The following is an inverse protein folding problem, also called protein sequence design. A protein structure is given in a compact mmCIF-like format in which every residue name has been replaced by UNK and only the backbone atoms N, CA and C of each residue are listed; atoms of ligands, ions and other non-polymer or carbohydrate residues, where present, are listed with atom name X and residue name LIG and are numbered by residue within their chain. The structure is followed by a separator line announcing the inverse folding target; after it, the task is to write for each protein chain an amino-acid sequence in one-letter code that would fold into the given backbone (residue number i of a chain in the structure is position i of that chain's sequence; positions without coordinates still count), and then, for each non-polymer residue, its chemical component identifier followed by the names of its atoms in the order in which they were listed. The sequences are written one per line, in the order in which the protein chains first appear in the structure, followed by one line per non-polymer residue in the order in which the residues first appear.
data_IF_345869122176
#
_entry.id   IF_345869122176
#
_cell.length_a   1.000
_cell.length_b   1.000
_cell.length_c   1.000
_cell.angle_alpha   90.00
_cell.angle_beta   90.00
_cell.angle_gamma   90.00
#
_symmetry.space_group_name_H-M   'P 1'
#
loop_
_entity.id
_entity.type
_entity.pdbx_description
1 polymer ?
#
# COMPACT_ATOMS: atom_id res chain seq x y z
N UNK A 1 -22.92 6.61 3.59
CA UNK A 1 -24.07 6.55 2.94
C UNK A 1 -23.85 7.95 2.29
N UNK A 2 -24.40 7.91 0.82
CA UNK A 2 -24.38 9.14 0.22
C UNK A 2 -25.60 9.59 -0.51
N UNK A 3 -25.56 10.54 -1.25
CA UNK A 3 -27.50 10.85 -1.45
C UNK A 3 -26.29 11.36 -2.75
N UNK A 4 -27.57 10.41 -4.00
CA UNK A 4 -26.99 10.51 -5.18
C UNK A 4 -27.97 10.80 -6.42
N UNK A 5 -27.90 11.65 -6.86
CA UNK A 5 -28.81 12.04 -8.06
C UNK A 5 -28.91 11.41 -9.25
N UNK A 6 -30.11 10.39 -9.59
CA UNK A 6 -30.64 9.83 -10.93
C UNK A 6 -31.03 10.38 -11.66
N UNK A 7 -30.50 10.52 -13.19
CA UNK A 7 -31.45 11.13 -13.95
C UNK A 7 -32.57 10.36 -14.15
N UNK A 8 -33.65 10.88 -14.11
CA UNK A 8 -34.85 10.18 -14.60
C UNK A 8 -36.05 10.96 -15.66
N UNK A 9 -36.22 10.01 -16.41
CA UNK A 9 -37.57 11.28 -17.36
C UNK A 9 -38.55 10.80 -17.59
N UNK A 10 -39.49 11.44 -17.37
CA UNK A 10 -41.03 11.43 -17.43
C UNK A 10 -41.24 11.23 -18.34
N UNK A 11 -42.55 10.70 -18.33
CA UNK A 11 -43.19 9.96 -19.63
C UNK A 11 -43.59 11.13 -20.43
N UNK A 12 -43.78 12.71 -20.14
CA UNK A 12 -43.61 13.60 -20.52
C UNK A 12 -42.48 14.31 -21.20
N UNK A 13 -41.02 13.33 -20.70
CA UNK A 13 -39.82 14.07 -21.75
C UNK A 13 -39.38 15.14 -20.65
N UNK A 14 -39.71 15.73 -19.48
CA UNK A 14 -39.60 16.30 -17.95
C UNK A 14 -37.98 15.92 -17.61
N UNK A 15 -37.48 16.16 -17.11
CA UNK A 15 -36.20 15.79 -16.37
C UNK A 15 -36.82 15.93 -14.98
N UNK A 16 -36.47 14.45 -14.33
CA UNK A 16 -36.68 14.76 -12.63
C UNK A 16 -35.91 13.71 -12.05
N UNK A 17 -34.78 14.71 -11.21
CA UNK A 17 -33.96 14.04 -10.95
C UNK A 17 -34.37 13.14 -9.53
N UNK A 18 -33.90 11.95 -9.62
CA UNK A 18 -34.47 11.35 -8.30
C UNK A 18 -33.36 11.27 -6.96
N UNK A 19 -33.50 11.52 -5.81
CA UNK A 19 -32.56 11.30 -5.09
C UNK A 19 -32.97 10.64 -4.11
N UNK A 20 -31.69 9.72 -4.18
CA UNK A 20 -31.37 7.83 -3.55
C UNK A 20 -30.40 8.12 -2.34
N UNK A 21 -30.38 7.78 -1.15
CA UNK A 21 -29.13 7.21 -0.36
C UNK A 21 -28.67 6.02 -0.33
N UNK A 22 -27.68 6.08 -1.00
CA UNK A 22 -27.04 4.99 -1.52
C UNK A 22 -25.55 4.78 -0.86
N UNK A 23 -25.44 3.22 0.02
CA UNK A 23 -24.34 3.22 0.30
C UNK A 23 -22.81 3.55 -0.26
N UNK A 24 -22.22 3.80 0.23
CA UNK A 24 -20.33 4.14 -0.57
C UNK A 24 -19.29 3.61 0.45
N UNK A 25 -18.69 3.13 -0.65
CA UNK A 25 -17.33 2.24 -0.10
C UNK A 25 -15.97 3.56 -0.62
N UNK A 26 -15.08 4.35 0.57
CA UNK A 26 -14.42 4.77 0.25
C UNK A 26 -12.89 3.48 0.44
N UNK A 27 -11.90 4.40 0.13
CA UNK A 27 -10.48 3.53 0.41
C UNK A 27 -10.05 4.72 1.53
N UNK A 28 -9.42 4.01 2.22
CA UNK A 28 -8.76 4.34 3.56
C UNK A 28 -7.19 4.25 3.59
N UNK A 29 -6.77 5.03 3.48
CA UNK A 29 -5.01 4.86 3.60
C UNK A 29 -4.56 4.59 4.86
N UNK A 30 -3.68 3.24 4.32
CA UNK A 30 -2.68 2.43 5.72
C UNK A 30 -2.78 3.50 6.67
N UNK A 31 -1.98 4.42 6.39
CA UNK A 31 -1.30 5.59 6.72
C UNK A 31 -2.35 6.69 8.24
N UNK A 32 -3.25 6.18 7.55
CA UNK A 32 -4.49 7.17 8.42
C UNK A 32 -5.00 6.21 9.20
N UNK A 33 -4.86 4.73 9.17
CA UNK A 33 -5.72 3.34 9.92
C UNK A 33 -4.71 3.15 11.09
N UNK A 34 -5.41 3.11 12.33
CA UNK A 34 -4.99 2.75 13.19
C UNK A 34 -6.29 1.70 13.94
N UNK A 35 -6.04 0.60 13.56
CA UNK A 35 -6.80 -0.62 14.42
C UNK A 35 -6.38 -0.66 15.56
N UNK A 36 -7.31 -1.81 16.50
CA UNK A 36 -6.70 -2.28 17.63
C UNK A 36 -5.37 -2.87 17.16
N UNK A 37 -4.63 -2.57 18.55
CA UNK A 37 -2.89 -3.59 18.72
C UNK A 37 -2.91 -4.84 18.60
N UNK A 38 -3.92 -5.35 19.39
CA UNK A 38 -4.27 -7.04 20.06
C UNK A 38 -4.81 -7.45 18.98
N UNK A 39 -5.21 -7.44 18.07
CA UNK A 39 -6.16 -7.53 17.05
C UNK A 39 -5.44 -8.35 15.48
N UNK A 40 -5.53 -9.56 15.45
CA UNK A 40 -5.27 -9.97 14.10
C UNK A 40 -5.59 -9.76 13.04
N UNK A 41 -6.91 -9.85 13.13
CA UNK A 41 -8.13 -9.33 11.99
C UNK A 41 -8.86 -8.51 12.42
N UNK A 42 -9.37 -7.54 11.16
CA UNK A 42 -10.35 -6.55 11.28
C UNK A 42 -12.20 -7.55 12.43
N UNK A 43 -12.64 -9.15 12.24
CA UNK A 43 -13.44 -9.41 13.16
C UNK A 43 -12.99 -9.53 14.29
N UNK A 44 -11.70 -9.33 15.09
CA UNK A 44 -11.00 -9.57 16.42
C UNK A 44 -10.78 -8.19 17.20
N UNK A 45 -10.82 -6.94 16.18
CA UNK A 45 -10.77 -5.63 17.00
C UNK A 45 -12.00 -5.11 17.36
N UNK A 46 -11.63 -4.86 18.53
CA UNK A 46 -12.56 -3.97 19.18
C UNK A 46 -13.06 -2.68 18.80
N UNK A 47 -11.60 -1.98 18.61
CA UNK A 47 -11.94 -0.51 17.80
C UNK A 47 -11.03 -0.56 17.15
N UNK A 48 -11.58 0.87 15.83
CA UNK A 48 -10.70 1.06 15.36
C UNK A 48 -10.72 2.64 15.22
N UNK A 49 -9.42 3.65 14.65
CA UNK A 49 -9.38 4.83 14.35
C UNK A 49 -8.78 5.27 12.97
N UNK A 50 -9.57 6.13 12.34
CA UNK A 50 -9.53 6.76 11.03
C UNK A 50 -9.08 7.96 11.16
N UNK A 51 -7.79 8.49 10.77
CA UNK A 51 -7.24 9.94 10.94
C UNK A 51 -7.98 10.04 9.58
N UNK A 52 -8.74 11.54 9.43
CA UNK A 52 -9.09 12.39 8.45
C UNK A 52 -8.02 13.72 9.20
N UNK A 53 -7.56 14.58 7.70
CA UNK A 53 -7.47 15.30 7.61
C UNK A 53 -8.15 16.56 6.52
N UNK A 54 -9.18 17.64 7.19
CA UNK A 54 -9.94 18.31 6.84
C UNK A 54 -9.36 19.53 6.62
N UNK A 55 -9.99 20.05 5.55
CA UNK A 55 -9.94 21.56 5.28
C UNK A 55 -10.74 22.73 6.68
N UNK A 56 -10.67 23.52 6.67
CA UNK A 56 -11.48 24.39 7.11
C UNK A 56 -12.98 24.28 6.43
N UNK A 57 -12.80 24.36 5.27
CA UNK A 57 -14.63 24.48 4.80
C UNK A 57 -15.29 22.87 4.84
N UNK A 58 -14.15 21.86 4.85
CA UNK A 58 -14.95 20.71 4.85
C UNK A 58 -14.86 19.99 6.75
N UNK A 59 -14.25 20.44 7.49
CA UNK A 59 -14.92 20.78 9.04
C UNK A 59 -16.02 21.50 9.16
N UNK A 60 -16.10 22.54 9.02
CA UNK A 60 -17.47 23.33 8.99
C UNK A 60 -18.53 22.80 7.65
N UNK A 61 -18.60 21.87 6.67
CA UNK A 61 -19.46 21.29 6.24
C UNK A 61 -20.19 20.19 7.25
N UNK A 62 -19.60 19.85 7.99
CA UNK A 62 -19.89 18.31 8.81
C UNK A 62 -20.76 19.03 9.89
N UNK A 63 -21.09 20.36 9.97
CA UNK A 63 -22.35 21.17 10.39
C UNK A 63 -23.74 20.53 10.30
N UNK A 64 -23.37 20.44 8.33
CA UNK A 64 -24.45 20.01 7.76
C UNK A 64 -25.19 18.77 8.18
N UNK A 65 -24.49 17.75 8.69
CA UNK A 65 -24.43 16.17 8.63
C UNK A 65 -25.32 16.35 10.51
N UNK A 66 -26.20 15.23 10.44
CA UNK A 66 -26.63 14.76 11.80
C UNK A 66 -25.93 14.65 12.40
N UNK A 67 -26.45 14.92 14.27
CA UNK A 67 -25.62 14.75 15.13
C UNK A 67 -24.28 15.25 15.28
N UNK A 68 -23.83 16.15 14.42
CA UNK A 68 -22.74 17.04 14.97
C UNK A 68 -23.18 17.73 16.01
N UNK A 69 -21.70 18.85 17.11
CA UNK A 69 -22.28 19.71 17.45
C UNK A 69 -21.32 20.77 17.06
N UNK A 70 -22.41 21.52 16.70
CA UNK A 70 -21.98 22.86 15.76
C UNK A 70 -21.73 24.02 16.76
N UNK A 71 -21.22 24.22 17.51
CA UNK A 71 -20.64 24.97 18.68
C UNK A 71 -19.36 24.70 19.00
N UNK A 72 -19.02 22.90 19.00
CA UNK A 72 -17.63 22.59 19.27
C UNK A 72 -17.11 22.57 17.84
N UNK A 73 -17.31 22.65 17.05
CA UNK A 73 -16.86 22.81 15.72
C UNK A 73 -16.43 23.78 15.02
N UNK A 74 -17.11 25.00 15.72
CA UNK A 74 -16.86 26.58 15.46
C UNK A 74 -15.40 26.76 16.66
N UNK A 75 -15.63 26.34 17.57
CA UNK A 75 -14.73 26.45 18.52
C UNK A 75 -13.28 25.72 17.90
N UNK A 76 -13.40 24.83 17.58
CA UNK A 76 -12.13 23.95 17.11
C UNK A 76 -11.69 24.84 15.95
N UNK A 77 -12.67 25.50 15.16
CA UNK A 77 -11.92 26.35 13.61
C UNK A 77 -11.55 27.80 14.46
N UNK A 78 -11.74 28.14 15.43
CA UNK A 78 -11.13 29.21 16.13
C UNK A 78 -9.91 28.96 16.72
N UNK A 79 -9.74 27.67 17.54
CA UNK A 79 -8.39 27.69 18.08
C UNK A 79 -7.17 27.21 16.92
N UNK A 80 -7.51 27.17 15.35
CA UNK A 80 -6.92 27.21 14.51
C UNK A 80 -6.45 25.95 14.16
N UNK A 81 -5.65 25.33 13.27
CA UNK A 81 -5.20 24.21 12.45
C UNK A 81 -4.59 23.02 13.87
N UNK A 82 -5.13 22.03 13.92
CA UNK A 82 -4.10 20.89 14.56
C UNK A 82 -3.26 19.97 14.25
N UNK A 83 -3.29 20.17 12.88
CA UNK A 83 -2.67 18.52 12.10
C UNK A 83 -1.08 19.10 11.85
N UNK A 84 -0.47 18.35 12.14
CA UNK A 84 0.88 18.53 12.04
C UNK A 84 1.26 16.86 11.31
N UNK A 85 2.10 17.85 10.29
CA UNK A 85 2.84 16.67 9.19
C UNK A 85 3.79 16.13 10.31
N UNK A 86 3.63 14.86 9.97
CA UNK A 86 4.72 13.59 10.24
C UNK A 86 5.86 13.79 9.32
N UNK A 87 7.26 12.97 9.50
CA UNK A 87 8.34 13.01 8.76
C UNK A 87 7.84 12.28 8.06
N UNK A 88 7.65 11.21 7.95
CA UNK A 88 7.15 10.04 7.00
C UNK A 88 6.49 10.45 5.64
N UNK A 89 5.63 11.41 6.03
CA UNK A 89 4.26 11.98 5.41
C UNK A 89 5.13 12.88 4.11
N UNK A 90 6.11 13.53 4.89
CA UNK A 90 7.09 14.37 3.82
C UNK A 90 8.10 13.29 2.67
N UNK A 91 8.73 12.08 3.21
CA UNK A 91 9.35 11.42 2.49
C UNK A 91 8.55 10.56 1.45
N UNK A 92 7.11 10.13 2.06
CA UNK A 92 5.89 9.80 0.75
C UNK A 92 5.95 10.90 0.01
N UNK A 93 5.91 12.29 0.48
CA UNK A 93 5.13 12.92 -0.93
C UNK A 93 6.37 13.58 -1.80
N UNK A 94 7.41 13.22 -1.55
CA UNK A 94 8.65 13.68 -2.15
C UNK A 94 8.36 15.27 -2.52
N UNK A 95 7.93 16.11 -1.09
CA UNK A 95 7.65 17.22 -1.46
C UNK A 95 8.19 17.87 -0.66
N UNK A 96 9.37 18.79 -1.07
CA UNK A 96 9.92 20.17 -0.39
C UNK A 96 9.65 21.46 -0.09
N UNK A 97 7.71 21.39 -0.63
CA UNK A 97 7.12 22.24 -0.55
C UNK A 97 6.56 22.70 0.69
N UNK A 98 7.19 23.33 2.12
CA UNK A 98 6.54 24.30 2.87
C UNK A 98 5.22 25.32 2.22
N UNK A 99 4.04 24.80 1.73
CA UNK A 99 3.19 24.75 1.42
C UNK A 99 2.60 24.87 2.77
N UNK A 100 2.33 26.01 3.86
CA UNK A 100 1.64 25.82 5.14
C UNK A 100 -0.05 25.66 4.55
N UNK A 101 -0.26 24.68 4.32
CA UNK A 101 -2.19 24.24 4.32
C UNK A 101 -3.21 23.95 5.55
N UNK A 102 -3.52 24.97 6.49
CA UNK A 102 -4.82 24.77 7.00
C UNK A 102 -5.38 23.80 7.10
N UNK A 103 -4.69 22.72 8.22
CA UNK A 103 -5.26 21.12 8.06
C UNK A 103 -6.10 20.61 9.63
N UNK A 104 -7.02 20.14 9.60
CA UNK A 104 -7.56 19.67 11.01
C UNK A 104 -7.39 18.35 10.99
N UNK A 105 -6.79 18.07 11.90
CA UNK A 105 -7.01 16.48 12.37
C UNK A 105 -8.30 16.09 13.02
N UNK A 106 -8.72 14.63 12.41
CA UNK A 106 -10.57 14.11 12.77
C UNK A 106 -9.52 13.21 12.97
N UNK A 107 -10.15 12.50 14.27
CA UNK A 107 -9.87 11.54 14.49
C UNK A 107 -11.62 10.73 14.52
N UNK A 108 -11.81 9.92 13.77
CA UNK A 108 -13.03 8.86 13.79
C UNK A 108 -12.60 7.41 14.62
N UNK A 109 -13.45 7.03 15.72
CA UNK A 109 -13.13 5.87 15.99
C UNK A 109 -15.02 5.58 15.91
N UNK A 110 -14.32 4.17 15.95
CA UNK A 110 -15.09 3.19 15.62
C UNK A 110 -14.95 1.94 16.41
N UNK A 111 -16.08 1.58 17.49
CA UNK A 111 -15.51 0.42 18.31
C UNK A 111 -16.73 0.12 19.65
N UNK A 112 -16.10 -0.31 20.58
CA UNK A 112 -16.72 -0.73 22.16
C UNK A 112 -16.28 0.53 22.80
N UNK A 113 -17.42 1.60 23.67
CA UNK A 113 -17.28 2.42 24.20
C UNK A 113 -17.69 1.60 25.82
N UNK A 114 -17.11 2.44 27.27
CA UNK A 114 -18.35 2.50 28.17
C UNK A 114 -19.37 2.97 28.06
N UNK A 115 -20.68 2.67 28.85
CA UNK A 115 -21.92 3.25 28.37
C UNK A 115 -21.57 4.51 29.13
N UNK A 116 -21.38 4.53 30.66
CA UNK A 116 -20.97 5.68 31.51
C UNK A 116 -20.34 6.97 30.96
N UNK A 117 -19.45 6.79 29.91
CA UNK A 117 -18.58 7.70 29.12
C UNK A 117 -19.31 8.24 27.82
N UNK A 118 -20.88 7.56 27.29
CA UNK A 118 -21.44 8.43 26.99
C UNK A 118 -22.80 8.85 27.45
N UNK A 119 -23.10 8.47 28.33
CA UNK A 119 -23.48 8.94 29.26
C UNK A 119 -23.43 10.45 29.73
N UNK A 120 -22.19 10.81 30.05
CA UNK A 120 -21.40 11.75 30.86
C UNK A 120 -21.60 13.00 29.99
N UNK A 121 -21.40 12.45 28.62
CA UNK A 121 -21.48 13.03 27.23
C UNK A 121 -22.71 13.46 26.78
N UNK A 122 -23.83 13.57 27.10
CA UNK A 122 -25.23 13.88 26.75
C UNK A 122 -25.83 12.58 25.63
N UNK A 123 -25.26 11.68 25.54
CA UNK A 123 -25.69 10.90 24.78
C UNK A 123 -27.23 9.98 25.22
N UNK A 124 -28.15 10.19 24.10
CA UNK A 124 -29.65 9.10 25.07
C UNK A 124 -28.90 7.76 24.41
N UNK A 125 -29.50 7.12 25.72
CA UNK A 125 -29.44 5.85 25.60
C UNK A 125 -30.67 4.82 25.59
N UNK A 126 -31.02 4.29 24.18
CA UNK A 126 -32.31 3.40 24.41
C UNK A 126 -32.43 2.55 25.32
N UNK A 127 -33.89 2.11 25.80
CA UNK A 127 -34.14 1.62 26.22
C UNK A 127 -33.38 -0.10 26.11
N UNK A 128 -33.12 -0.16 25.52
CA UNK A 128 -32.68 -1.62 24.96
C UNK A 128 -31.12 -1.72 25.02
N UNK A 129 -30.64 -0.88 25.42
CA UNK A 129 -29.02 -0.95 26.56
C UNK A 129 -29.01 -0.61 27.63
N UNK A 130 -30.23 -0.48 28.66
CA UNK A 130 -29.99 -0.44 29.73
C UNK A 130 -29.09 -1.38 31.04
N UNK A 131 -29.53 -2.73 30.67
CA UNK A 131 -28.43 -3.82 31.31
C UNK A 131 -26.82 -4.45 30.86
N UNK A 132 -26.56 -3.24 29.76
CA UNK A 132 -25.26 -3.65 29.10
C UNK A 132 -24.36 -2.53 29.57
N UNK A 133 -23.23 -2.60 30.14
CA UNK A 133 -21.87 -1.51 30.64
C UNK A 133 -21.21 -0.97 29.23
N UNK A 134 -20.90 -1.62 27.93
CA UNK A 134 -20.24 -1.79 27.12
C UNK A 134 -21.21 -1.70 26.06
N UNK A 135 -21.11 -0.42 24.95
CA UNK A 135 -21.63 -0.40 23.76
C UNK A 135 -20.35 -0.07 22.26
N UNK A 136 -21.17 -0.47 21.35
CA UNK A 136 -20.85 -0.04 19.99
C UNK A 136 -20.89 1.67 19.45
N UNK A 137 -19.75 2.16 19.25
CA UNK A 137 -20.21 3.84 19.11
C UNK A 137 -19.45 3.90 17.67
N UNK A 138 -19.85 5.58 17.12
CA UNK A 138 -18.94 5.95 16.32
C UNK A 138 -19.09 7.80 16.84
N UNK A 139 -17.41 8.20 17.12
CA UNK A 139 -17.34 9.26 18.04
C UNK A 139 -16.10 9.52 17.34
N UNK A 140 -16.51 11.04 16.77
CA UNK A 140 -15.80 11.86 16.28
C UNK A 140 -14.89 12.98 17.01
N UNK A 141 -13.59 13.11 16.71
CA UNK A 141 -12.64 14.23 17.90
C UNK A 141 -11.86 14.75 16.94
N UNK A 142 -12.04 16.51 17.10
CA UNK A 142 -11.35 17.51 16.22
C UNK A 142 -10.52 18.26 17.85
N UNK A 143 -9.51 18.76 17.76
CA UNK A 143 -8.75 19.60 18.51
C UNK A 143 -8.82 18.86 19.70
N UNK A 144 -8.95 17.12 20.24
CA UNK A 144 -9.60 16.90 21.46
C UNK A 144 -10.10 17.37 21.97
N UNK A 145 -11.42 17.62 21.14
CA UNK A 145 -12.85 17.56 21.08
C UNK A 145 -13.71 16.64 20.93
N UNK A 146 -14.67 16.34 21.50
CA UNK A 146 -15.50 15.41 20.95
C UNK A 146 -16.49 16.44 20.23
N UNK A 147 -16.88 16.19 18.81
CA UNK A 147 -17.57 16.76 17.77
C UNK A 147 -18.65 15.82 17.58
N UNK A 148 -19.21 14.18 17.33
CA UNK A 148 -19.93 13.37 16.89
C UNK A 148 -19.75 12.55 18.04
N UNK A 149 -21.19 12.35 18.89
CA UNK A 149 -20.73 10.42 19.01
C UNK A 149 -22.12 10.41 18.70
N UNK A 150 -22.23 9.09 18.47
CA UNK A 150 -23.49 7.85 18.05
C UNK A 150 -23.36 6.64 18.41
N UNK A 151 -24.47 6.15 19.07
CA UNK A 151 -24.46 4.33 18.90
C UNK A 151 -23.97 4.06 17.37
N UNK A 152 -23.46 2.85 17.15
CA UNK A 152 -23.31 1.91 16.18
C UNK A 152 -25.03 1.87 15.36
N UNK A 153 -25.16 2.34 13.94
CA UNK A 153 -26.49 2.44 13.72
C UNK A 153 -26.68 0.82 12.93
N UNK A 154 -26.11 -0.34 13.03
CA UNK A 154 -26.04 -1.21 11.98
C UNK A 154 -26.43 -2.22 12.89
N UNK A 155 -26.85 -3.45 12.59
CA UNK A 155 -27.47 -4.66 13.06
C UNK A 155 -27.18 -5.41 12.50
N UNK A 156 -26.74 -6.89 12.99
CA UNK A 156 -25.92 -6.56 13.98
C UNK A 156 -24.80 -5.38 13.98
N UNK A 157 -24.36 -4.94 15.33
CA UNK A 157 -23.36 -3.78 15.65
C UNK A 157 -22.08 -4.63 14.74
N UNK A 158 -21.32 -4.07 13.86
CA UNK A 158 -20.52 -4.32 13.67
C UNK A 158 -18.86 -3.05 13.09
N UNK A 159 -17.74 -2.99 12.83
CA UNK A 159 -17.19 -1.99 12.52
C UNK A 159 -16.97 -1.80 10.83
N UNK A 160 -17.56 -0.98 10.29
CA UNK A 160 -17.71 -0.83 8.51
C UNK A 160 -16.43 -0.85 7.84
N UNK A 161 -15.51 -1.17 8.61
CA UNK A 161 -14.20 -1.38 7.68
C UNK A 161 -13.67 -2.32 6.87
N UNK A 162 -13.04 -2.95 6.19
CA UNK A 162 -12.43 -4.44 5.86
C UNK A 162 -10.81 -4.16 5.46
N UNK A 163 -10.15 -4.84 5.36
CA UNK A 163 -8.54 -4.90 5.32
C UNK A 163 -8.14 -6.08 4.93
N UNK A 164 -7.49 -6.24 3.78
CA UNK A 164 -7.37 -7.87 3.24
C UNK A 164 -5.76 -7.59 2.89
N UNK A 165 -5.01 -8.44 3.87
CA UNK A 165 -3.55 -8.34 4.22
C UNK A 165 -3.08 -9.07 2.20
N UNK A 166 -1.41 -9.03 1.47
CA UNK A 166 -1.35 -9.16 0.94
C UNK A 166 -0.76 -10.50 1.19
N UNK A 167 0.19 -10.42 2.55
CA UNK A 167 0.69 -12.07 2.90
C UNK A 167 -0.19 -12.38 4.45
N UNK A 168 -0.37 -13.24 5.21
CA UNK A 168 -0.93 -12.84 6.47
C UNK A 168 -0.09 -12.89 7.59
N UNK A 169 -0.27 -12.24 8.32
CA UNK A 169 1.26 -12.09 9.53
C UNK A 169 0.49 -12.56 11.07
N UNK A 170 0.74 -13.72 11.21
CA UNK A 170 -0.08 -14.41 12.29
C UNK A 170 0.17 -13.89 14.05
N UNK A 171 0.72 -12.46 13.69
CA UNK A 171 1.46 -11.81 14.95
C UNK A 171 1.06 -10.43 14.64
N UNK A 172 0.68 -9.65 13.67
CA UNK A 172 0.09 -8.39 13.59
C UNK A 172 -1.26 -8.45 12.74
N UNK A 173 -2.20 -7.23 12.97
CA UNK A 173 -2.85 -6.93 12.21
C UNK A 173 -2.17 -6.44 10.35
N UNK A 174 -1.16 -5.99 10.55
CA UNK A 174 -0.82 -5.60 8.83
C UNK A 174 0.10 -6.82 8.64
N UNK A 175 -0.05 -7.19 7.39
CA UNK A 175 0.39 -8.46 6.58
C UNK A 175 1.18 -7.89 6.30
N UNK A 176 2.63 -8.57 5.75
CA UNK A 176 3.71 -8.83 4.71
C UNK A 176 3.36 -8.09 3.69
N UNK A 177 3.98 -7.37 2.81
CA UNK A 177 3.60 -6.82 1.84
C UNK A 177 4.82 -7.46 0.56
N UNK A 178 5.13 -7.56 -0.84
CA UNK A 178 5.90 -7.65 -1.59
C UNK A 178 6.81 -7.40 -2.02
N UNK A 179 7.06 -6.14 -1.13
CA UNK A 179 8.54 -5.06 -0.94
C UNK A 179 8.95 -5.49 -0.16
N UNK A 180 8.79 -5.79 0.98
CA UNK A 180 9.33 -6.45 2.60
C UNK A 180 9.70 -7.68 2.21
N UNK A 181 9.09 -8.89 1.35
CA UNK A 181 9.77 -9.84 1.02
C UNK A 181 10.77 -9.62 0.46
N UNK A 182 11.29 -9.02 -0.66
CA UNK A 182 11.75 -8.03 -1.55
C UNK A 182 13.37 -7.57 -1.16
N UNK A 183 13.00 -6.83 0.31
CA UNK A 183 14.07 -5.66 0.68
C UNK A 183 15.47 -5.96 0.47
N UNK A 184 15.50 -7.30 1.61
CA UNK A 184 17.08 -7.98 1.46
C UNK A 184 17.46 -8.26 0.54
N UNK A 185 17.42 -8.70 -0.90
CA UNK A 185 17.60 -9.01 -2.37
C UNK A 185 17.89 -8.08 -3.07
N UNK A 186 17.02 -6.77 -2.64
CA UNK A 186 17.02 -5.88 -3.54
C UNK A 186 18.25 -4.97 -3.28
N UNK A 187 18.51 -4.78 -2.06
CA UNK A 187 19.60 -4.25 -1.30
C UNK A 187 20.85 -5.29 -1.89
N UNK A 188 20.83 -6.89 -2.29
CA UNK A 188 22.16 -7.90 -2.61
C UNK A 188 22.10 -6.80 -3.68
N UNK A 189 21.15 -7.21 -5.40
CA UNK A 189 20.99 -6.54 -5.76
C UNK A 189 21.82 -5.36 -6.10
N UNK A 190 20.96 -4.21 -5.63
CA UNK A 190 22.05 -2.84 -5.94
C UNK A 190 23.58 -2.62 -5.45
N UNK A 191 23.58 -3.53 -4.29
CA UNK A 191 25.31 -4.02 -4.07
C UNK A 191 26.07 -4.55 -4.63
N UNK A 192 25.44 -5.55 -5.80
CA UNK A 192 26.37 -5.92 -7.03
C UNK A 192 26.17 -5.16 -8.04
N UNK A 193 25.67 -4.65 -8.26
CA UNK A 193 25.16 -3.58 -9.65
C UNK A 193 26.35 -2.59 -9.35
N UNK A 194 26.55 -1.74 -7.99
CA UNK A 194 27.40 -1.00 -7.86
C UNK A 194 28.67 -1.16 -7.67
N UNK A 195 29.20 -2.70 -7.37
CA UNK A 195 30.44 -2.94 -7.31
C UNK A 195 30.85 -3.14 -9.08
N UNK A 196 30.05 -3.90 -9.42
CA UNK A 196 30.10 -3.95 -10.87
C UNK A 196 30.48 -2.72 -12.38
N UNK A 197 29.67 -1.51 -11.36
CA UNK A 197 30.03 -0.32 -12.49
C UNK A 197 31.74 0.18 -11.53
N UNK A 198 31.63 0.26 -10.43
CA UNK A 198 32.92 0.73 -10.11
C UNK A 198 34.12 -0.05 -10.11
N UNK A 199 33.87 -1.66 -10.14
CA UNK A 199 34.78 -2.20 -11.18
C UNK A 199 35.07 -1.78 -12.24
N UNK A 200 34.03 -1.74 -12.88
CA UNK A 200 34.25 -1.36 -14.68
C UNK A 200 35.11 -0.24 -14.60
N UNK A 201 34.63 1.04 -13.95
CA UNK A 201 35.49 2.14 -13.76
C UNK A 201 36.94 1.87 -13.57
N UNK A 202 37.05 1.26 -12.68
CA UNK A 202 38.75 0.98 -11.89
C UNK A 202 39.40 0.06 -12.88
N UNK A 203 38.19 -0.65 -13.31
CA UNK A 203 39.36 -1.83 -14.52
C UNK A 203 39.58 -1.21 -15.96
N UNK A 204 38.70 -0.47 -16.16
CA UNK A 204 38.61 0.47 -17.24
C UNK A 204 40.10 1.31 -17.66
N UNK A 205 40.12 2.12 -15.92
CA UNK A 205 41.46 3.16 -16.39
C UNK A 205 42.56 2.52 -16.01
N UNK A 206 43.43 2.83 -16.97
CA UNK A 206 45.25 2.69 -16.75
C UNK A 206 45.73 3.23 -15.75
N UNK A 207 45.90 2.70 -14.90
CA UNK A 207 47.01 3.20 -13.69
C UNK A 207 48.35 3.32 -14.16
N UNK A 208 48.83 4.15 -14.36
CA UNK A 208 50.29 4.90 -15.47
C UNK A 208 50.84 5.36 -13.91
N UNK A 209 52.19 4.19 -13.62
CA UNK A 209 53.10 4.72 -12.93
C UNK A 209 54.35 5.20 -13.95
N UNK A 210 54.68 6.26 -13.57
CA UNK A 210 56.02 7.13 -14.28
C UNK A 210 57.31 7.42 -13.62
N UNK A 211 58.46 6.83 -13.62
CA UNK A 211 59.77 7.38 -13.19
C UNK A 211 60.47 8.32 -14.18
N UNK A 212 59.76 9.56 -13.28
CA UNK A 212 60.59 10.97 -13.60
C UNK A 212 62.09 11.09 -13.49
N UNK A 213 62.72 9.99 -13.32
CA UNK A 213 64.63 9.81 -13.12
C UNK A 213 64.83 9.25 -14.75
N UNK A 214 64.04 8.57 -15.29
CA UNK A 214 64.32 7.66 -16.84
C UNK A 214 63.65 8.96 -18.11
N UNK A 215 62.50 10.22 -17.63
CA UNK A 215 62.31 11.03 -18.56
C UNK A 215 63.09 12.39 -18.98
N UNK A 216 63.10 12.71 -19.54
CA UNK A 216 63.36 14.08 -20.29
C UNK A 216 62.71 15.29 -19.39
N UNK A 217 63.51 15.76 -18.61
CA UNK A 217 63.04 16.68 -17.68
C UNK A 217 61.74 17.68 -18.41
N UNK A 218 60.82 18.00 -17.77
CA UNK A 218 59.61 18.99 -17.94
C UNK A 218 58.62 19.03 -19.51
N UNK A 219 58.85 17.53 -19.79
CA UNK A 219 57.57 16.62 -20.90
C UNK A 219 56.43 16.62 -19.98
N UNK A 220 55.43 17.19 -20.99
CA UNK A 220 54.00 17.14 -20.64
C UNK A 220 53.84 15.83 -20.13
N UNK A 221 53.02 14.80 -19.07
CA UNK A 221 52.69 13.59 -18.41
C UNK A 221 51.05 13.42 -19.03
N UNK A 222 50.27 14.20 -19.71
CA UNK A 222 49.38 13.99 -20.00
C UNK A 222 49.23 13.00 -21.44
N UNK A 223 48.43 11.62 -20.36
CA UNK A 223 48.33 10.50 -21.58
C UNK A 223 47.03 10.96 -22.96
N UNK A 224 47.44 10.71 -24.09
CA UNK A 224 46.61 10.73 -25.29
C UNK A 224 46.76 9.99 -26.79
N UNK A 225 45.89 9.30 -27.12
CA UNK A 225 46.51 8.56 -28.29
C UNK A 225 47.80 9.14 -29.17
N UNK A 226 48.64 8.44 -29.17
CA UNK A 226 49.85 8.85 -30.47
C UNK A 226 50.93 9.53 -29.52
N UNK A 227 50.47 9.90 -28.65
CA UNK A 227 51.59 10.55 -27.34
C UNK A 227 53.07 10.09 -27.76
N UNK A 228 53.99 10.83 -27.60
CA UNK A 228 55.24 10.40 -27.61
C UNK A 228 56.25 10.53 -26.38
N UNK A 229 56.35 9.74 -25.23
CA UNK A 229 57.81 9.94 -24.17
C UNK A 229 59.10 9.58 -24.58
N UNK A 230 59.72 11.24 -24.43
CA UNK A 230 61.23 11.24 -24.54
C UNK A 230 62.12 10.15 -23.43
N UNK A 231 62.52 9.06 -23.04
CA UNK A 231 63.24 8.87 -22.49
C UNK A 231 64.83 9.28 -22.51
N UNK A 232 65.47 9.53 -21.14
CA UNK A 232 67.14 10.09 -21.35
C UNK A 232 67.93 8.79 -20.67
N UNK A 233 67.15 7.56 -19.79
CA UNK A 233 67.73 6.77 -19.79
C UNK A 233 67.06 5.11 -19.59
N UNK A 234 67.29 4.23 -19.08
CA UNK A 234 66.77 3.06 -18.74
C UNK A 234 66.42 2.15 -19.77
N UNK A 235 65.57 0.77 -19.58
CA UNK A 235 65.48 0.36 -20.78
C UNK A 235 64.37 0.80 -21.29
N UNK A 236 63.66 -0.19 -22.66
CA UNK A 236 62.37 0.14 -22.94
C UNK A 236 61.32 -0.22 -22.04
N UNK A 237 60.04 0.18 -21.94
CA UNK A 237 58.88 0.19 -20.51
C UNK A 237 59.24 0.40 -19.32
N UNK A 238 60.53 0.48 -19.40
CA UNK A 238 60.66 0.81 -17.16
C UNK A 238 60.28 2.32 -17.07
N UNK A 239 60.31 3.40 -18.12
CA UNK A 239 59.98 4.30 -17.81
C UNK A 239 58.95 5.09 -17.35
N UNK A 240 57.32 4.19 -18.13
CA UNK A 240 56.33 4.30 -18.03
C UNK A 240 55.45 3.27 -17.82
N UNK A 241 55.07 2.92 -16.79
CA UNK A 241 54.42 1.44 -16.55
C UNK A 241 52.78 1.38 -16.48
N UNK A 242 52.17 0.61 -17.28
CA UNK A 242 50.50 1.19 -17.15
C UNK A 242 49.84 -0.64 -16.10
N UNK A 243 49.66 -0.44 -15.25
CA UNK A 243 49.03 -1.88 -14.78
C UNK A 243 47.25 -1.13 -14.50
N UNK A 244 46.54 -2.45 -14.86
CA UNK A 244 44.91 -2.31 -14.63
C UNK A 244 44.75 -3.41 -13.50
N UNK A 245 44.01 -2.57 -13.08
CA UNK A 245 43.06 -3.16 -12.15
C UNK A 245 41.79 -4.91 -12.64
N UNK A 246 42.12 -6.16 -11.77
CA UNK A 246 41.69 -6.96 -12.50
C UNK A 246 40.18 -6.86 -12.62
N UNK A 247 39.81 -7.17 -13.78
CA UNK A 247 37.93 -7.04 -14.04
C UNK A 247 37.40 -8.44 -13.67
N UNK A 248 36.47 -7.74 -12.21
CA UNK A 248 35.39 -8.89 -11.76
C UNK A 248 34.01 -8.65 -12.37
N UNK A 249 33.87 -7.41 -12.94
CA UNK A 249 32.37 -7.22 -13.51
C UNK A 249 31.36 -8.43 -13.57
N UNK A 250 31.81 -9.46 -14.38
CA UNK A 250 31.25 -10.73 -14.79
C UNK A 250 30.71 -11.47 -13.63
N UNK A 251 31.66 -11.93 -12.60
CA UNK A 251 31.31 -12.27 -11.37
C UNK A 251 30.45 -11.57 -10.49
N UNK A 252 30.56 -10.37 -10.29
CA UNK A 252 29.54 -9.50 -9.66
C UNK A 252 28.03 -9.06 -10.59
N UNK A 253 27.86 -9.72 -11.52
CA UNK A 253 26.96 -9.86 -12.68
C UNK A 253 26.44 -10.66 -12.63
N UNK A 254 27.23 -11.91 -12.44
CA UNK A 254 26.29 -13.39 -11.95
C UNK A 254 25.81 -13.31 -10.91
N UNK A 255 26.49 -12.39 -9.76
CA UNK A 255 25.75 -12.44 -8.51
C UNK A 255 24.46 -11.86 -8.27
N UNK A 256 24.58 -10.46 -9.19
CA UNK A 256 23.00 -9.93 -9.46
C UNK A 256 22.24 -10.78 -9.63
N UNK A 257 22.14 -11.71 -11.07
CA UNK A 257 21.52 -12.58 -11.24
C UNK A 257 20.77 -13.30 -10.55
N UNK A 258 22.09 -14.28 -9.99
CA UNK A 258 21.39 -15.36 -8.79
C UNK A 258 20.71 -14.30 -7.73
N UNK A 259 21.06 -13.00 -7.07
CA UNK A 259 19.69 -12.01 -6.31
C UNK A 259 18.81 -11.90 -7.04
N UNK A 260 18.30 -11.61 -8.47
CA UNK A 260 17.45 -11.46 -8.63
C UNK A 260 16.46 -13.17 -8.67
N UNK A 261 17.45 -14.11 -8.84
CA UNK A 261 16.96 -15.05 -9.13
C UNK A 261 15.89 -15.39 -8.02
N UNK A 262 16.89 -15.17 -6.58
CA UNK A 262 15.85 -15.46 -4.85
C UNK A 262 15.22 -14.80 -4.91
N UNK A 263 14.69 -12.88 -5.84
CA UNK A 263 13.95 -12.39 -5.22
C UNK A 263 12.41 -13.00 -6.01
N UNK A 264 12.49 -13.24 -7.22
CA UNK A 264 11.91 -14.07 -7.82
C UNK A 264 11.33 -15.19 -7.18
N UNK A 265 11.82 -16.07 -6.58
CA UNK A 265 12.09 -17.50 -5.69
C UNK A 265 10.67 -16.62 -4.39
N UNK A 266 10.98 -15.35 -3.42
CA UNK A 266 11.19 -15.03 -2.43
C UNK A 266 9.20 -14.53 -2.85
N UNK A 267 9.05 -13.61 -4.14
CA UNK A 267 7.77 -13.06 -3.96
C UNK A 267 6.96 -13.78 -5.02
N UNK A 268 7.34 -15.25 -5.11
CA UNK A 268 6.74 -16.20 -5.98
C UNK A 268 5.82 -15.76 -6.71
N UNK A 269 7.02 -14.46 -7.91
CA UNK A 269 6.90 -13.51 -9.19
C UNK A 269 7.75 -14.57 -10.47
N UNK A 270 8.03 -15.28 -10.50
CA UNK A 270 9.16 -16.09 -11.20
C UNK A 270 9.18 -15.68 -12.50
N UNK A 271 10.28 -15.69 -13.75
CA UNK A 271 10.54 -14.61 -14.55
C UNK A 271 9.68 -15.15 -15.45
N UNK A 272 9.88 -16.91 -16.02
CA UNK A 272 8.95 -17.25 -16.89
C UNK A 272 7.87 -16.95 -16.90
N UNK A 273 6.74 -16.53 -16.06
CA UNK A 273 5.55 -16.09 -15.95
C UNK A 273 5.61 -14.43 -16.66
N UNK A 274 6.77 -13.59 -16.66
CA UNK A 274 6.31 -12.44 -17.63
C UNK A 274 6.79 -12.99 -19.14
N UNK A 275 7.43 -14.23 -19.53
CA UNK A 275 7.69 -14.62 -21.03
C UNK A 275 8.79 -14.76 -21.22
N UNK A 276 9.89 -14.92 -20.48
CA UNK A 276 11.39 -14.98 -20.37
C UNK A 276 11.50 -16.59 -20.59
N UNK A 277 11.78 -16.38 -21.91
CA UNK A 277 11.68 -18.01 -22.68
C UNK A 277 13.53 -18.95 -22.50
N UNK A 278 13.60 -18.77 -20.68
CA UNK A 278 15.27 -19.36 -20.57
C UNK A 278 14.88 -20.76 -19.93
N UNK A 279 13.59 -21.83 -19.52
CA UNK A 279 13.61 -22.69 -19.39
C UNK A 279 13.72 -23.63 -20.28
N UNK A 280 15.19 -24.64 -20.03
CA UNK A 280 15.62 -25.40 -20.71
C UNK A 280 14.82 -26.98 -20.37
N UNK A 281 13.94 -27.63 -20.91
CA UNK A 281 13.07 -28.89 -20.91
C UNK A 281 12.23 -29.16 -20.43
N UNK A 282 11.62 -28.90 -19.11
CA UNK A 282 10.42 -29.21 -19.10
C UNK A 282 9.17 -27.99 -19.83
N UNK A 283 9.59 -26.65 -20.44
CA UNK A 283 8.52 -25.73 -20.93
C UNK A 283 8.59 -26.12 -22.59
N UNK A 284 8.94 -26.92 -23.23
CA UNK A 284 9.17 -27.50 -24.57
C UNK A 284 7.67 -28.13 -25.02
N UNK A 285 6.80 -28.47 -24.09
CA UNK A 285 5.55 -28.66 -23.86
C UNK A 285 4.54 -27.78 -23.78
N UNK A 286 3.42 -27.95 -24.22
CA UNK A 286 2.05 -27.03 -23.94
C UNK A 286 1.66 -27.28 -22.53
N UNK A 287 1.67 -29.00 -22.69
CA UNK A 287 1.17 -29.35 -20.91
C UNK A 287 2.60 -29.06 -19.77
N UNK A 288 3.60 -28.92 -20.15
CA UNK A 288 4.61 -28.47 -19.40
C UNK A 288 4.99 -27.27 -18.85
N UNK A 289 4.43 -26.04 -19.80
CA UNK A 289 4.10 -24.96 -19.52
C UNK A 289 3.00 -24.65 -18.95
N UNK A 290 2.03 -25.64 -19.05
CA UNK A 290 0.93 -25.32 -18.20
C UNK A 290 1.23 -25.61 -17.12
N UNK A 291 1.58 -26.53 -16.55
CA UNK A 291 2.61 -27.13 -15.23
C UNK A 291 3.12 -26.14 -14.45
N UNK A 292 4.44 -25.40 -15.25
CA UNK A 292 4.97 -24.54 -14.62
C UNK A 292 4.20 -23.14 -13.98
N UNK A 293 2.84 -22.63 -15.15
CA UNK A 293 2.27 -21.65 -14.97
C UNK A 293 1.56 -21.89 -13.64
N UNK A 294 0.85 -22.99 -13.68
CA UNK A 294 0.06 -23.90 -12.23
C UNK A 294 0.83 -23.50 -10.79
N UNK A 295 1.64 -23.58 -11.08
CA UNK A 295 2.79 -23.81 -9.94
C UNK A 295 3.53 -22.66 -9.54
N UNK A 296 3.55 -21.23 -10.69
CA UNK A 296 4.11 -19.50 -10.42
C UNK A 296 2.64 -19.29 -9.77
N UNK A 297 1.34 -19.79 -9.96
CA UNK A 297 0.37 -19.07 -9.98
C UNK A 297 -0.04 -19.42 -7.99
N UNK A 298 0.49 -20.27 -7.77
CA UNK A 298 0.23 -20.25 -6.75
C UNK A 298 0.28 -19.28 -5.33
N UNK A 299 1.06 -18.56 -4.91
CA UNK A 299 1.40 -17.23 -4.75
C UNK A 299 0.44 -16.49 -5.19
N UNK A 300 -0.01 -16.08 -6.12
CA UNK A 300 -1.19 -15.28 -6.47
C UNK A 300 -2.47 -15.70 -6.15
N UNK A 301 -2.77 -16.97 -6.23
CA UNK A 301 -4.26 -17.46 -5.98
C UNK A 301 -3.96 -17.31 -4.53
N UNK A 302 -3.11 -17.20 -3.30
CA UNK A 302 -3.08 -17.13 -2.19
C UNK A 302 -3.54 -15.57 -1.83
N UNK A 303 -2.92 -14.87 -2.71
CA UNK A 303 -3.11 -13.29 -2.61
C UNK A 303 -4.63 -12.86 -2.91
N UNK A 304 -5.14 -13.17 -3.83
CA UNK A 304 -6.43 -13.65 -4.80
C UNK A 304 -7.65 -14.02 -3.50
N UNK A 305 -7.05 -14.98 -2.76
CA UNK A 305 -7.79 -15.54 -1.63
C UNK A 305 -8.13 -14.96 -0.89
N UNK A 306 -7.15 -14.34 -0.47
CA UNK A 306 -6.98 -13.49 0.99
C UNK A 306 -8.25 -11.84 0.26
N UNK A 307 -7.79 -11.58 -0.70
CA UNK A 307 -8.75 -10.53 -1.11
C UNK A 307 -10.00 -11.30 -1.19
N UNK A 308 -10.75 -11.97 -1.97
CA UNK A 308 -12.28 -12.56 -1.38
C UNK A 308 -12.41 -12.29 0.20
N UNK A 309 -11.76 -12.98 0.62
CA UNK A 309 -12.48 -13.80 1.94
C UNK A 309 -12.18 -12.99 2.71
N UNK A 310 -11.33 -11.41 2.83
CA UNK A 310 -11.06 -10.18 3.85
C UNK A 310 -11.10 -8.98 3.48
N UNK A 311 -11.55 -9.23 2.42
CA UNK A 311 -12.12 -7.62 1.70
C UNK A 311 -13.65 -8.10 0.98
N UNK A 312 -13.49 -8.74 -0.09
CA UNK A 312 -14.91 -8.65 -0.89
C UNK A 312 -16.16 -9.04 -0.64
N UNK A 313 -16.18 -10.43 -0.05
CA UNK A 313 -17.09 -11.42 1.08
C UNK A 313 -17.08 -10.70 1.85
N UNK A 314 -16.26 -9.43 2.84
CA UNK A 314 -17.13 -8.80 4.05
C UNK A 314 -17.40 -7.73 3.18
N UNK A 315 -17.58 -7.22 2.70
CA UNK A 315 -17.72 -5.77 1.62
C UNK A 315 -19.41 -6.25 1.21
N UNK A 316 -19.61 -7.66 0.35
CA UNK A 316 -20.64 -8.00 -0.08
C UNK A 316 -21.94 -8.49 1.22
N UNK A 317 -21.34 -8.94 2.32
CA UNK A 317 -22.19 -8.98 3.20
C UNK A 317 -22.59 -7.73 3.94
N UNK A 318 -21.75 -6.87 4.34
CA UNK A 318 -22.51 -5.47 4.60
C UNK A 318 -23.14 -4.44 3.71
N UNK A 319 -22.63 -4.66 2.62
CA UNK A 319 -23.63 -3.77 1.65
C UNK A 319 -25.07 -4.96 1.67
N UNK A 320 -25.14 -6.15 1.76
CA UNK A 320 -26.79 -6.82 1.56
C UNK A 320 -26.64 -6.33 2.95
N UNK A 321 -26.62 -6.53 4.36
CA UNK A 321 -27.00 -5.79 5.72
C UNK A 321 -27.46 -4.79 5.64
N UNK A 322 -27.02 -3.82 4.66
CA UNK A 322 -27.55 -2.75 4.95
C UNK A 322 -28.17 -2.05 4.34
N UNK A 323 -28.35 -3.03 2.87
CA UNK A 323 -29.83 -2.97 2.19
C UNK A 323 -31.11 -3.84 2.67
N UNK A 324 -30.44 -4.88 3.42
CA UNK A 324 -31.61 -4.92 4.55
C UNK A 324 -32.18 -4.25 5.64
N UNK A 325 -31.69 -3.72 5.95
CA UNK A 325 -31.30 -3.12 7.23
C UNK A 325 -32.50 -1.36 6.26
N UNK A 326 -31.58 -0.71 6.02
CA UNK A 326 -31.97 0.34 5.26
C UNK A 326 -32.99 0.92 4.03
N UNK A 327 -33.18 -0.50 3.59
CA UNK A 327 -33.96 -0.46 2.35
C UNK A 327 -35.27 -0.50 2.17
N UNK A 328 -36.43 0.11 1.49
CA UNK A 328 -37.88 0.22 1.71
C UNK A 328 -38.26 -0.68 1.26
N UNK A 329 -38.03 -1.18 0.13
CA UNK A 329 -38.30 -1.90 -1.10
C UNK A 329 -38.21 -3.22 -0.36
N UNK A 330 -40.00 -4.06 -0.44
CA UNK A 330 -39.68 -5.69 0.15
C UNK A 330 -39.55 -6.48 -0.57
N UNK A 331 -39.23 -6.38 -1.90
CA UNK A 331 -38.73 -6.96 -3.08
C UNK A 331 -37.18 -7.33 -2.99
N UNK A 332 -36.25 -6.63 -2.33
CA UNK A 332 -34.77 -6.51 -1.90
C UNK A 332 -34.45 -7.45 -1.03
N UNK A 333 -35.54 -7.02 0.27
CA UNK A 333 -35.23 -8.15 1.18
C UNK A 333 -35.84 -9.63 1.13
N UNK A 334 -34.44 -10.61 1.29
CA UNK A 334 -34.41 -11.52 1.50
C UNK A 334 -33.62 -12.65 1.98
N UNK A 335 -33.13 -13.72 2.33
CA UNK A 335 -32.07 -14.69 3.07
C UNK A 335 -30.80 -14.95 1.42
N UNK A 336 -30.10 -14.68 1.88
CA UNK A 336 -29.69 -14.87 0.69
C UNK A 336 -27.95 -14.61 1.89
N UNK A 337 -26.96 -15.83 0.86
CA UNK A 337 -25.72 -16.18 1.54
C UNK A 337 -24.56 -15.10 -0.07
N UNK A 338 -24.23 -14.62 0.72
CA UNK A 338 -22.73 -14.16 0.07
C UNK A 338 -21.53 -14.71 -0.23
N UNK A 339 -21.23 -15.35 -1.02
CA UNK A 339 -20.06 -16.13 -1.99
C UNK A 339 -19.25 -14.96 -2.72
N UNK A 340 -17.74 -14.84 -2.53
CA UNK A 340 -17.08 -14.68 -3.11
C UNK A 340 -16.15 -15.67 -4.09
N UNK A 341 -16.43 -15.56 -5.38
CA UNK A 341 -15.86 -15.97 -6.46
C UNK A 341 -15.00 -16.06 -7.24
N UNK A 342 -14.23 -15.18 -6.79
CA UNK A 342 -12.76 -14.35 -7.84
C UNK A 342 -11.79 -16.07 -7.66
N UNK A 343 -11.56 -16.57 -7.00
CA UNK A 343 -10.60 -17.57 -6.53
C UNK A 343 -11.38 -19.02 -7.37
N UNK A 344 -12.71 -19.10 -7.28
CA UNK A 344 -13.30 -20.20 -8.35
C UNK A 344 -13.76 -20.17 -9.28
N UNK A 345 -13.33 -18.67 -9.96
CA UNK A 345 -13.72 -18.35 -11.41
C UNK A 345 -12.45 -18.60 -11.96
N UNK A 346 -11.19 -18.60 -11.42
CA UNK A 346 -9.87 -18.51 -11.76
C UNK A 346 -9.38 -20.36 -12.32
N UNK A 347 -10.26 -20.93 -11.13
CA UNK A 347 -10.52 -22.34 -10.98
C UNK A 347 -11.16 -23.58 -11.99
N UNK A 348 -12.01 -22.50 -12.57
CA UNK A 348 -12.78 -22.85 -13.44
C UNK A 348 -12.46 -22.67 -14.54
N UNK A 349 -11.95 -21.53 -14.94
CA UNK A 349 -11.12 -20.83 -16.52
C UNK A 349 -9.76 -21.80 -16.43
N UNK A 350 -9.32 -22.65 -15.74
CA UNK A 350 -8.40 -23.30 -15.73
C UNK A 350 -8.45 -24.96 -15.97
N UNK A 351 -9.76 -25.36 -15.69
CA UNK A 351 -10.11 -26.82 -16.00
C UNK A 351 -10.95 -26.61 -17.48
N UNK A 352 -11.36 -25.40 -17.88
CA UNK A 352 -11.62 -25.13 -19.21
C UNK A 352 -10.68 -25.15 -20.44
N UNK A 353 -9.59 -24.73 -19.75
CA UNK A 353 -8.32 -24.36 -20.71
C UNK A 353 -7.68 -26.26 -21.11
N UNK A 354 -7.75 -26.87 -19.96
CA UNK A 354 -7.34 -28.16 -20.27
C UNK A 354 -8.42 -29.18 -21.05
N UNK A 355 -9.53 -28.36 -20.95
CA UNK A 355 -10.38 -29.62 -21.85
C UNK A 355 -10.75 -29.23 -23.67
#
# INVERSE_FOLDING_TARGET
AIDKEYPNWGENGEYEAIVKTVPQVSHVSVWNFYPDPDANHMNDAQYVVERHKLSRSQLRNLKKRPFFRDNVIESCIEQGESYQRKEWENDLADYTNDLDVERFEVLEYWGVVDKELLEVNDIPMPKEFKDVDEVHANIWIANGKLIRAVLNPFKPSHIPYMASPYELNPYSFFGIGIAENMDDTQTLMNGFMRMAVDNAVLSGNLLIEVDETNLVPGQDLSVYPGKIFRRQGGAPGQAIFGTKFPNVSNENMQLFDKARQLSDESTGFPSFAHGQTGVTGVGRTASGISMLMNAASGGIKTVIKNVDDYLLRPLGENLFRFNMQFDFDPKIKGDLEVKARGTESLMANEVRSQR
#
